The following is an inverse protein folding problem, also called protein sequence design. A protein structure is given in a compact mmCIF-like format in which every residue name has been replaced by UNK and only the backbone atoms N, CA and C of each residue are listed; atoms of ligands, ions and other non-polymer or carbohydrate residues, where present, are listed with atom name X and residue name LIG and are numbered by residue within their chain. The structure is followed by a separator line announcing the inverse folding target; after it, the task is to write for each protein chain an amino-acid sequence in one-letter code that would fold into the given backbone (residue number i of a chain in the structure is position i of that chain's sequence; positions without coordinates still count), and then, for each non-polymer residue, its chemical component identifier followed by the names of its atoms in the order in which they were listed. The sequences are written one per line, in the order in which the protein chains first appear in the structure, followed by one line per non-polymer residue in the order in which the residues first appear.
data_IF_932078919794
#
_entry.id   IF_932078919794
#
_cell.length_a   1.000
_cell.length_b   1.000
_cell.length_c   1.000
_cell.angle_alpha   90.00
_cell.angle_beta   90.00
_cell.angle_gamma   90.00
#
_symmetry.space_group_name_H-M   'P 1'
#
loop_
_entity.id
_entity.type
_entity.pdbx_description
1 polymer ?
#
# COMPACT_ATOMS: atom_id res chain seq x y z
N UNK A 1 7.58 -17.90 1.76
CA UNK A 1 8.09 -18.23 3.05
C UNK A 1 6.81 -18.72 3.72
N UNK A 2 7.54 -20.24 4.59
CA UNK A 2 6.74 -21.60 4.82
C UNK A 2 6.40 -21.07 6.54
N UNK A 3 4.98 -20.87 6.46
CA UNK A 3 4.76 -20.05 8.13
C UNK A 3 5.40 -21.71 8.88
N UNK A 4 6.24 -21.13 9.87
CA UNK A 4 7.08 -22.10 10.94
C UNK A 4 7.04 -23.61 10.65
N UNK A 5 7.72 -24.00 9.50
CA UNK A 5 8.95 -24.75 9.08
C UNK A 5 9.95 -24.94 9.23
N UNK A 6 10.82 -24.14 8.43
CA UNK A 6 12.07 -23.58 8.00
C UNK A 6 12.56 -22.13 8.83
N UNK A 7 11.77 -21.55 8.74
CA UNK A 7 11.88 -20.13 9.25
C UNK A 7 10.59 -19.42 10.10
N UNK A 8 11.05 -18.96 11.58
CA UNK A 8 10.08 -18.38 12.23
C UNK A 8 9.86 -16.81 11.93
N UNK A 9 10.92 -16.16 11.51
CA UNK A 9 11.14 -14.35 11.65
C UNK A 9 11.63 -14.33 9.44
N UNK A 10 10.89 -13.68 8.92
CA UNK A 10 11.23 -13.04 8.02
C UNK A 10 11.21 -11.24 7.53
N UNK A 11 11.84 -10.54 6.31
CA UNK A 11 11.71 -9.48 6.12
C UNK A 11 10.77 -9.46 4.95
N UNK A 12 9.96 -8.35 5.28
CA UNK A 12 8.80 -8.21 4.05
C UNK A 12 8.53 -6.33 4.35
N UNK A 13 8.12 -5.88 3.29
CA UNK A 13 7.38 -4.53 3.55
C UNK A 13 6.10 -4.89 4.17
N UNK A 14 6.04 -3.43 4.44
CA UNK A 14 5.03 -3.47 5.58
C UNK A 14 3.52 -3.63 5.35
N UNK A 15 3.21 -3.25 3.42
CA UNK A 15 2.02 -3.51 2.36
C UNK A 15 1.90 -4.62 2.08
N UNK A 16 2.74 -5.40 1.98
CA UNK A 16 2.86 -6.90 1.31
C UNK A 16 1.46 -7.70 1.86
N UNK A 17 0.96 -7.75 0.85
CA UNK A 17 -0.65 -8.50 0.86
C UNK A 17 -0.51 -10.11 1.81
N UNK A 18 0.27 -10.52 1.91
CA UNK A 18 0.88 -11.97 2.10
C UNK A 18 0.55 -11.85 3.80
N UNK A 19 1.09 -10.73 4.11
CA UNK A 19 1.13 -10.64 5.32
C UNK A 19 -0.45 -10.52 6.23
N UNK A 20 -1.58 -10.66 5.80
CA UNK A 20 -2.98 -10.79 6.38
C UNK A 20 -3.47 -12.10 5.69
N UNK A 21 -3.19 -12.55 4.22
CA UNK A 21 -3.43 -13.94 4.27
C UNK A 21 -2.65 -15.04 4.38
N UNK A 22 -1.87 -14.72 5.15
CA UNK A 22 -0.74 -16.08 6.15
C UNK A 22 -1.18 -15.60 7.66
N UNK A 23 -1.87 -14.71 7.90
CA UNK A 23 -2.04 -14.53 9.12
C UNK A 23 -0.58 -14.33 9.86
N UNK A 24 0.27 -13.55 9.03
CA UNK A 24 1.29 -12.59 9.67
C UNK A 24 2.05 -11.83 10.41
N UNK A 25 2.26 -11.91 12.00
CA UNK A 25 2.40 -10.62 12.58
C UNK A 25 3.84 -9.58 12.23
N UNK A 26 3.53 -8.37 11.87
CA UNK A 26 4.37 -7.62 12.05
C UNK A 26 5.17 -7.16 13.10
N UNK A 27 6.79 -7.48 13.14
CA UNK A 27 7.17 -7.23 14.38
C UNK A 27 7.23 -5.14 15.01
N UNK A 28 7.41 -4.79 15.86
CA UNK A 28 6.94 -3.00 16.01
C UNK A 28 8.97 -3.28 15.89
N UNK A 29 8.73 -1.82 15.22
CA UNK A 29 10.31 -1.79 15.42
C UNK A 29 10.67 0.01 16.32
N UNK A 30 10.48 -0.49 17.61
CA UNK A 30 11.37 -0.09 18.63
C UNK A 30 11.91 0.98 18.40
N UNK A 31 13.11 0.41 17.79
CA UNK A 31 14.22 0.90 17.67
C UNK A 31 14.68 2.20 16.64
N UNK A 32 13.30 2.50 16.14
CA UNK A 32 13.51 3.23 14.49
C UNK A 32 14.59 2.98 13.50
N UNK A 33 14.58 2.23 13.30
CA UNK A 33 15.99 1.39 12.72
C UNK A 33 15.77 1.80 11.27
N UNK A 34 14.23 1.20 10.59
CA UNK A 34 13.63 1.22 9.44
C UNK A 34 13.18 2.48 9.13
N UNK A 35 13.30 2.97 7.75
CA UNK A 35 12.78 4.19 7.43
C UNK A 35 11.24 4.18 6.88
N UNK A 36 10.28 4.75 7.62
CA UNK A 36 8.64 4.66 7.47
C UNK A 36 8.86 5.06 5.70
N UNK A 37 8.05 3.44 5.72
CA UNK A 37 7.96 3.00 3.73
C UNK A 37 6.63 3.64 3.70
N UNK A 38 6.11 4.66 3.05
CA UNK A 38 4.85 5.09 2.50
C UNK A 38 4.80 5.40 1.19
N UNK A 39 3.28 4.87 0.95
CA UNK A 39 3.33 5.17 -0.50
C UNK A 39 3.47 6.70 -1.12
N UNK A 40 3.75 7.31 -2.06
CA UNK A 40 3.81 8.40 -2.16
C UNK A 40 3.85 8.89 -3.99
N UNK A 41 3.52 9.87 -4.12
CA UNK A 41 3.27 10.44 -5.90
C UNK A 41 4.35 11.10 -5.73
N UNK A 42 4.93 10.89 -7.21
CA UNK A 42 6.05 11.97 -7.62
C UNK A 42 5.99 12.21 -9.34
N UNK A 43 5.85 13.66 -9.11
CA UNK A 43 5.82 14.35 -9.91
C UNK A 43 7.16 15.01 -10.62
N UNK A 44 6.97 15.83 -11.69
CA UNK A 44 8.19 16.45 -12.08
C UNK A 44 8.07 18.07 -11.37
N UNK A 45 8.30 19.35 -11.04
CA UNK A 45 8.19 19.88 -10.55
C UNK A 45 7.68 21.26 -11.37
N UNK A 46 8.13 20.92 -12.81
CA UNK A 46 7.53 22.28 -13.53
C UNK A 46 5.96 21.31 -14.25
N UNK A 47 5.45 20.01 -14.02
CA UNK A 47 3.86 19.56 -13.91
C UNK A 47 3.33 20.59 -13.02
N UNK A 48 3.87 20.33 -11.56
CA UNK A 48 3.01 20.89 -10.67
C UNK A 48 2.65 22.46 -10.66
N UNK A 49 3.85 23.38 -11.17
CA UNK A 49 4.09 24.36 -12.00
C UNK A 49 2.65 24.83 -12.62
N UNK A 50 2.17 24.18 -13.86
CA UNK A 50 1.88 23.73 -14.70
C UNK A 50 0.46 23.87 -14.53
N UNK A 51 0.28 22.81 -13.42
CA UNK A 51 -1.09 22.36 -13.18
C UNK A 51 -0.96 22.22 -11.85
N UNK A 52 -1.27 22.85 -10.59
CA UNK A 52 -0.93 22.76 -9.38
C UNK A 52 -2.52 22.13 -8.27
N UNK A 53 -2.94 22.03 -9.47
CA UNK A 53 -4.58 21.33 -8.67
C UNK A 53 -4.64 19.95 -8.54
N UNK A 54 -3.40 19.55 -9.07
CA UNK A 54 -2.85 17.87 -9.12
C UNK A 54 -2.60 17.44 -7.41
N UNK A 55 -2.11 18.84 -7.12
CA UNK A 55 -1.79 18.46 -5.30
C UNK A 55 -3.09 18.31 -4.17
N UNK A 56 -4.32 18.98 -4.56
CA UNK A 56 -5.64 18.95 -4.79
C UNK A 56 -6.30 17.47 -4.96
N UNK A 57 -5.68 16.55 -5.44
CA UNK A 57 -6.28 15.80 -6.04
C UNK A 57 -5.82 14.51 -5.27
N UNK A 58 -4.63 14.69 -5.42
CA UNK A 58 -3.53 14.04 -4.65
C UNK A 58 -3.60 13.41 -3.19
N UNK A 59 -4.03 14.80 -2.50
CA UNK A 59 -4.20 15.01 -1.09
C UNK A 59 -5.64 14.19 -0.74
N UNK A 60 -6.78 14.15 -2.06
CA UNK A 60 -7.50 13.62 -1.50
C UNK A 60 -7.91 11.94 -1.31
N UNK A 61 -6.65 11.34 -1.97
CA UNK A 61 -6.09 9.95 -1.98
C UNK A 61 -5.06 9.28 -0.74
N UNK A 62 -4.24 10.38 -1.00
CA UNK A 62 -2.93 9.90 0.08
C UNK A 62 -3.45 9.90 1.39
N UNK A 63 -4.16 9.80 1.92
CA UNK A 63 -4.61 9.77 3.56
C UNK A 63 -5.18 8.74 3.65
N UNK A 64 -6.28 8.01 2.17
CA UNK A 64 -6.64 6.82 2.73
C UNK A 64 -5.73 5.35 2.36
N UNK A 65 -4.72 5.57 1.64
CA UNK A 65 -3.44 4.85 1.49
C UNK A 65 -2.96 4.05 2.91
N UNK A 66 -3.76 3.50 3.91
CA UNK A 66 -3.28 3.42 5.03
C UNK A 66 -2.21 1.90 4.54
N UNK A 67 -1.66 1.87 5.59
CA UNK A 67 -0.36 0.75 5.15
C UNK A 67 -1.99 -0.82 5.66
N UNK A 68 -2.79 -1.03 6.37
CA UNK A 68 -3.91 -1.92 5.77
C UNK A 68 -4.71 -1.78 5.07
N UNK A 69 -4.68 -0.48 4.37
CA UNK A 69 -5.76 -0.66 2.93
C UNK A 69 -4.45 -0.75 1.70
N UNK A 70 -3.25 -0.40 2.27
CA UNK A 70 -2.51 -1.40 0.75
C UNK A 70 -1.75 -2.65 0.95
N UNK A 71 -1.99 -3.06 2.08
CA UNK A 71 -1.97 -4.51 2.30
C UNK A 71 -3.43 -5.24 2.08
N UNK A 72 -4.24 -4.95 2.10
CA UNK A 72 -5.53 -5.44 1.69
C UNK A 72 -5.57 -5.48 -0.27
N UNK A 73 -5.90 -4.15 -0.59
CA UNK A 73 -5.79 -3.96 -2.35
C UNK A 73 -4.38 -5.27 -3.28
N UNK A 74 -2.57 -4.91 -2.31
CA UNK A 74 -1.63 -5.86 -2.53
C UNK A 74 -2.51 -7.57 -2.77
N UNK A 75 -3.16 -7.64 -1.28
CA UNK A 75 -3.70 -8.95 -1.42
C UNK A 75 -4.64 -9.53 -2.31
N UNK A 76 -5.35 -8.80 -2.57
CA UNK A 76 -6.35 -8.85 -4.04
C UNK A 76 -5.74 -9.27 -5.36
N UNK A 77 -4.75 -8.35 -5.37
CA UNK A 77 -3.97 -8.67 -6.80
C UNK A 77 -3.04 -10.01 -6.79
N UNK A 78 -1.81 -9.59 -5.54
CA UNK A 78 -1.04 -11.07 -5.65
C UNK A 78 -1.17 -12.48 -4.97
N UNK A 79 -2.41 -12.44 -4.51
CA UNK A 79 -3.17 -13.83 -3.60
C UNK A 79 -4.25 -14.12 -4.15
N UNK A 80 -5.03 -13.25 -4.50
CA UNK A 80 -6.38 -13.76 -5.34
C UNK A 80 -6.35 -13.56 -6.57
N UNK A 81 -5.61 -12.51 -7.53
CA UNK A 81 -5.22 -12.63 -8.58
C UNK A 81 -5.97 -11.62 -9.80
N UNK A 82 -6.98 -10.97 -8.74
CA UNK A 82 -7.60 -9.89 -9.41
C UNK A 82 -6.44 -9.06 -10.41
N UNK A 83 -7.29 -8.30 -11.67
CA UNK A 83 -6.46 -7.72 -12.28
C UNK A 83 -6.06 -6.03 -11.26
N UNK A 84 -5.17 -5.11 -11.17
CA UNK A 84 -4.65 -4.05 -10.83
C UNK A 84 -5.68 -2.87 -11.03
N UNK A 85 -5.79 -2.96 -12.25
CA UNK A 85 -6.59 -1.68 -12.60
C UNK A 85 -8.35 -2.43 -12.15
N UNK A 86 -8.71 -2.86 -12.03
CA UNK A 86 -10.38 -3.23 -11.59
C UNK A 86 -10.10 -3.19 -9.90
N UNK A 87 -8.92 -3.67 -9.23
CA UNK A 87 -8.99 -3.34 -8.15
C UNK A 87 -8.94 -1.36 -7.27
N UNK A 88 -8.04 -0.87 -8.31
CA UNK A 88 -8.55 0.76 -8.37
C UNK A 88 -9.43 1.15 -8.21
N UNK A 89 -9.96 0.48 -9.64
CA UNK A 89 -10.91 1.17 -10.05
C UNK A 89 -12.41 0.82 -8.59
N UNK A 90 -12.35 -0.06 -8.53
CA UNK A 90 -13.47 -0.36 -7.35
C UNK A 90 -13.47 0.24 -6.15
N UNK A 91 -11.61 0.48 -5.26
CA UNK A 91 -11.21 1.01 -4.55
C UNK A 91 -11.44 2.31 -4.52
N UNK A 92 -11.43 3.30 -5.66
CA UNK A 92 -11.92 4.55 -5.95
C UNK A 92 -13.35 4.59 -6.12
N UNK A 93 -14.00 4.12 -6.32
CA UNK A 93 -16.25 3.61 -6.49
C UNK A 93 -16.30 3.50 -4.97
N UNK A 94 -15.28 2.70 -4.07
CA UNK A 94 -15.47 2.71 -2.83
C UNK A 94 -15.38 3.60 -1.68
N UNK A 95 -14.38 4.60 -2.03
CA UNK A 95 -14.14 5.64 -1.63
C UNK A 95 -15.03 7.03 -1.98
N UNK A 96 -16.04 6.97 -3.27
CA UNK A 96 -17.01 7.88 -4.28
C UNK A 96 -16.12 9.24 -4.47
N UNK A 97 -14.93 8.72 -4.71
CA UNK A 97 -13.77 9.66 -5.80
C UNK A 97 -13.95 9.88 -6.90
N UNK A 98 -14.50 8.24 -7.34
CA UNK A 98 -14.97 8.15 -9.21
C UNK A 98 -16.48 8.19 -8.93
#
# INVERSE_FOLDING_TARGET
TQKGEDCNFGEVFQTDGRIPALDLVVMEDDREFFPSYQGGFTLMQATLDEYPEIADVIDLVSPLLTTEEMQRLNALVDVDGEDPEDVAIEWLEEQELI
#
